data_IF_744717872639
#
_entry.id   IF_744717872639
#
_cell.length_a   1.000
_cell.length_b   1.000
_cell.length_c   1.000
_cell.angle_alpha   90.00
_cell.angle_beta   90.00
_cell.angle_gamma   90.00
#
_symmetry.space_group_name_H-M   'P 1'
#
loop_
_entity.id
_entity.type
_entity.pdbx_description
1 polymer ?
#
# COMPACT_ATOMS: atom_id res chain seq x y z
N UNK A 1 2.19 -49.01 51.72
CA UNK A 1 2.22 -47.93 52.26
C UNK A 1 2.20 -47.04 50.54
N UNK A 2 1.18 -46.64 49.93
CA UNK A 2 0.98 -46.45 48.95
C UNK A 2 1.47 -45.35 48.21
N UNK A 3 1.82 -45.80 46.83
CA UNK A 3 2.48 -44.59 45.87
C UNK A 3 1.03 -43.39 45.90
N UNK A 4 2.22 -42.19 46.16
CA UNK A 4 2.02 -40.91 45.52
C UNK A 4 1.88 -40.69 43.83
N UNK A 5 0.88 -40.69 42.95
CA UNK A 5 0.97 -40.16 41.88
C UNK A 5 1.03 -38.92 41.66
N UNK A 6 1.90 -37.84 40.97
CA UNK A 6 1.39 -36.26 40.99
C UNK A 6 0.11 -35.86 39.65
N UNK A 7 -0.91 -35.29 40.33
CA UNK A 7 -2.55 -34.90 40.12
C UNK A 7 -1.89 -33.88 38.90
N UNK A 8 -2.51 -34.33 37.54
CA UNK A 8 -2.51 -33.50 36.40
C UNK A 8 -3.55 -32.37 36.65
N UNK A 9 -2.77 -30.99 36.77
CA UNK A 9 -3.34 -29.68 36.57
C UNK A 9 -3.52 -28.93 35.75
N UNK A 10 -3.00 -29.25 34.55
CA UNK A 10 -2.66 -28.76 33.27
C UNK A 10 -3.82 -28.68 31.92
N UNK A 11 -5.25 -29.60 32.62
CA UNK A 11 -6.13 -29.85 31.27
C UNK A 11 -7.09 -28.81 31.79
N UNK A 12 -7.36 -28.98 33.30
CA UNK A 12 -8.47 -28.02 33.58
C UNK A 12 -8.80 -26.35 33.40
N UNK A 13 -7.54 -26.10 33.58
CA UNK A 13 -7.27 -24.65 33.89
C UNK A 13 -7.51 -24.02 32.21
N UNK A 14 -7.04 -24.58 31.76
CA UNK A 14 -6.84 -24.26 30.07
C UNK A 14 -8.43 -24.13 29.04
N UNK A 15 -9.11 -24.90 30.09
CA UNK A 15 -10.76 -24.53 29.10
C UNK A 15 -11.70 -23.98 29.75
N UNK A 16 -11.67 -23.53 31.42
CA UNK A 16 -12.06 -22.47 32.14
C UNK A 16 -11.34 -21.42 31.31
N UNK A 17 -10.10 -20.95 30.84
CA UNK A 17 -9.81 -19.85 30.69
C UNK A 17 -10.10 -19.69 29.21
N UNK A 18 -10.38 -20.58 28.63
CA UNK A 18 -10.93 -20.50 26.97
C UNK A 18 -12.59 -20.32 27.39
N UNK A 19 -12.92 -20.70 28.04
CA UNK A 19 -14.38 -20.51 28.03
C UNK A 19 -14.67 -18.71 28.56
N UNK A 20 -13.60 -18.66 29.33
CA UNK A 20 -13.62 -17.02 30.27
C UNK A 20 -13.95 -16.12 28.96
N UNK A 21 -12.57 -16.31 28.11
CA UNK A 21 -12.20 -15.89 27.05
C UNK A 21 -13.27 -15.67 26.02
N UNK A 22 -13.95 -16.92 25.82
CA UNK A 22 -15.31 -17.06 24.76
C UNK A 22 -16.17 -15.97 25.31
N UNK A 23 -16.40 -15.95 26.45
CA UNK A 23 -17.69 -15.45 27.03
C UNK A 23 -17.50 -13.97 27.23
N UNK A 24 -16.45 -13.46 27.33
CA UNK A 24 -15.53 -11.76 27.47
C UNK A 24 -15.61 -11.58 25.83
N UNK A 25 -15.12 -12.52 24.71
CA UNK A 25 -15.71 -11.93 23.61
C UNK A 25 -16.83 -12.06 22.88
N UNK A 26 -18.09 -12.53 23.39
CA UNK A 26 -19.24 -12.71 22.76
C UNK A 26 -19.76 -11.50 23.73
N UNK A 27 -19.21 -10.57 25.10
CA UNK A 27 -20.00 -9.51 26.08
C UNK A 27 -19.20 -8.23 25.44
N UNK A 28 -18.27 -8.29 24.59
CA UNK A 28 -17.85 -7.56 24.16
C UNK A 28 -18.02 -7.27 22.95
N UNK A 29 -18.46 -8.88 22.03
CA UNK A 29 -19.32 -8.29 20.50
C UNK A 29 -20.74 -8.04 20.70
N UNK A 30 -21.20 -8.11 21.99
CA UNK A 30 -22.99 -7.29 22.41
C UNK A 30 -22.79 -5.95 22.59
N UNK A 31 -21.63 -4.88 22.94
CA UNK A 31 -21.95 -3.80 23.49
C UNK A 31 -22.22 -3.10 22.06
N UNK A 32 -23.28 -2.79 22.30
CA UNK A 32 -24.10 -1.25 21.31
C UNK A 32 -23.00 0.02 21.39
N UNK A 33 -22.71 0.36 19.99
CA UNK A 33 -22.04 1.69 19.98
C UNK A 33 -23.00 2.63 18.82
N UNK A 34 -22.73 3.70 19.13
CA UNK A 34 -23.45 4.77 18.04
C UNK A 34 -22.13 4.65 16.74
N UNK A 35 -20.82 4.67 17.00
CA UNK A 35 -20.10 4.62 16.05
C UNK A 35 -20.20 3.12 15.35
N UNK A 36 -20.26 3.39 14.05
CA UNK A 36 -19.83 1.88 13.25
C UNK A 36 -18.72 1.27 14.03
N UNK A 37 -18.22 0.02 14.26
CA UNK A 37 -17.16 -0.45 14.81
C UNK A 37 -16.18 -0.86 13.56
N UNK A 38 -14.85 -0.76 13.90
CA UNK A 38 -13.95 -0.92 12.96
C UNK A 38 -13.94 -2.29 12.36
N UNK A 39 -14.09 -2.49 11.28
CA UNK A 39 -13.79 -4.14 10.69
C UNK A 39 -12.61 -4.91 11.37
N UNK A 40 -12.87 -6.16 11.04
CA UNK A 40 -11.93 -7.45 11.70
C UNK A 40 -10.81 -7.32 11.07
N UNK A 41 -9.34 -7.27 11.38
CA UNK A 41 -8.42 -7.01 10.45
C UNK A 41 -8.36 -8.59 9.17
N UNK A 42 -8.67 -9.80 9.55
CA UNK A 42 -8.84 -10.52 8.59
C UNK A 42 -9.62 -10.49 7.45
N UNK A 43 -10.79 -9.53 7.63
CA UNK A 43 -12.00 -9.44 6.77
C UNK A 43 -11.67 -8.16 6.03
N UNK A 44 -10.91 -7.01 6.55
CA UNK A 44 -10.58 -5.71 5.96
C UNK A 44 -9.84 -5.93 4.76
N UNK A 45 -9.14 -4.80 4.32
CA UNK A 45 -8.31 -4.28 3.43
C UNK A 45 -7.47 -3.58 4.23
N UNK A 46 -6.33 -4.06 4.57
CA UNK A 46 -5.52 -3.14 5.27
C UNK A 46 -4.49 -2.24 4.82
N UNK A 47 -4.82 -0.74 4.75
CA UNK A 47 -3.90 -0.23 4.57
C UNK A 47 -2.75 0.77 5.61
N UNK A 48 -2.11 0.57 5.61
CA UNK A 48 -1.04 0.90 6.56
C UNK A 48 -0.23 2.43 6.09
N UNK A 49 -0.24 3.43 6.74
CA UNK A 49 0.29 4.15 6.35
C UNK A 49 1.30 5.16 7.37
N UNK A 50 2.23 5.79 6.84
CA UNK A 50 3.11 6.24 7.89
C UNK A 50 3.08 8.11 7.98
N UNK A 51 2.87 8.17 9.21
CA UNK A 51 2.75 9.82 9.96
C UNK A 51 3.03 10.42 8.91
N UNK A 52 4.66 10.43 8.34
CA UNK A 52 4.73 11.43 7.79
C UNK A 52 4.44 11.63 5.88
N UNK A 53 3.64 10.21 5.70
CA UNK A 53 2.57 10.37 4.47
C UNK A 53 1.18 10.89 4.83
N UNK A 54 0.79 10.43 6.11
CA UNK A 54 -0.82 11.07 6.20
C UNK A 54 -0.66 12.50 6.45
N UNK A 55 0.36 12.88 7.25
CA UNK A 55 0.55 14.47 7.17
C UNK A 55 1.85 15.16 6.90
N UNK A 56 1.95 15.67 6.80
CA UNK A 56 2.78 17.50 6.71
C UNK A 56 3.84 17.19 7.67
N UNK A 57 5.10 16.47 7.72
CA UNK A 57 5.58 16.83 8.87
C UNK A 57 7.42 17.11 8.69
N UNK A 58 7.36 17.99 7.34
CA UNK A 58 8.82 18.71 7.26
C UNK A 58 9.40 19.22 8.24
N UNK A 59 8.82 20.38 8.76
CA UNK A 59 9.18 20.86 9.88
C UNK A 59 9.81 20.09 11.10
N UNK A 60 8.52 19.77 11.38
CA UNK A 60 8.96 18.13 12.64
C UNK A 60 10.07 17.35 12.30
N UNK A 61 10.17 17.00 11.20
CA UNK A 61 11.50 16.16 10.48
C UNK A 61 12.76 16.50 10.89
N UNK A 62 13.04 17.95 10.24
CA UNK A 62 14.21 18.45 10.14
C UNK A 62 14.46 18.86 11.74
N UNK A 63 13.49 18.94 13.00
CA UNK A 63 13.88 19.18 14.08
C UNK A 63 14.81 17.90 14.81
N UNK A 64 13.83 16.82 14.27
CA UNK A 64 14.53 15.48 14.47
C UNK A 64 15.94 14.71 13.92
N UNK A 65 16.32 15.53 13.04
CA UNK A 65 17.47 15.20 11.96
C UNK A 65 18.15 16.37 13.22
N UNK A 66 17.98 17.23 13.24
CA UNK A 66 19.22 18.58 13.36
C UNK A 66 19.60 18.37 15.01
N UNK A 67 18.36 18.50 15.51
CA UNK A 67 18.69 18.42 16.99
C UNK A 67 17.94 17.32 18.12
N UNK A 68 17.63 16.10 17.46
CA UNK A 68 17.90 14.85 18.12
C UNK A 68 16.20 14.50 18.26
N UNK A 69 16.08 13.34 19.25
CA UNK A 69 14.53 12.86 19.90
C UNK A 69 13.96 13.52 20.73
N UNK A 70 14.96 14.18 21.60
CA UNK A 70 14.33 14.87 22.77
C UNK A 70 13.60 15.94 22.52
N UNK A 71 14.46 16.70 21.55
CA UNK A 71 13.84 17.87 21.11
C UNK A 71 12.68 18.18 20.56
N UNK A 72 12.89 17.10 19.77
CA UNK A 72 11.72 16.75 18.45
C UNK A 72 10.32 15.89 19.47
N UNK A 73 10.88 15.52 20.60
CA UNK A 73 9.34 14.87 21.40
C UNK A 73 8.82 15.82 22.01
N UNK A 74 9.27 16.93 22.99
CA UNK A 74 9.37 18.20 23.54
C UNK A 74 8.08 19.26 22.56
N UNK A 75 9.01 19.55 21.09
CA UNK A 75 7.86 20.17 20.39
C UNK A 75 6.54 19.48 19.97
N UNK A 76 6.53 17.99 20.07
CA UNK A 76 5.15 18.18 19.74
C UNK A 76 4.47 17.85 20.60
N UNK A 77 4.76 17.59 21.69
CA UNK A 77 3.73 17.69 22.97
C UNK A 77 3.24 19.15 23.17
N UNK A 78 4.75 20.22 22.95
CA UNK A 78 3.82 21.93 23.24
C UNK A 78 2.96 22.24 22.49
N UNK A 79 2.70 21.25 21.30
CA UNK A 79 1.77 21.31 19.80
C UNK A 79 1.49 20.94 19.63
N UNK A 80 0.87 19.78 20.87
CA UNK A 80 -0.39 19.07 20.86
C UNK A 80 -1.85 19.25 20.54
N UNK A 81 -1.71 20.26 20.72
CA UNK A 81 -3.06 20.83 20.49
C UNK A 81 -3.29 21.48 18.70
N UNK A 82 -1.96 21.55 18.46
CA UNK A 82 -2.37 22.31 16.83
C UNK A 82 -2.15 21.31 15.78
N UNK A 83 -3.33 21.07 14.97
CA UNK A 83 -3.59 20.58 13.99
C UNK A 83 -2.00 20.15 12.82
N UNK A 84 -1.68 18.84 12.81
CA UNK A 84 -0.99 19.29 11.45
C UNK A 84 -1.14 18.78 10.03
N UNK A 85 -0.28 19.71 9.33
CA UNK A 85 -1.39 19.91 8.13
C UNK A 85 -1.16 18.74 7.49
N UNK A 86 -2.36 18.67 6.07
CA UNK A 86 -2.40 17.05 5.36
C UNK A 86 -1.37 17.13 4.64
N UNK A 87 -1.04 15.67 4.41
CA UNK A 87 0.15 14.82 3.70
C UNK A 87 -0.10 14.72 2.41
N UNK A 88 0.66 13.59 1.41
CA UNK A 88 0.23 13.35 0.38
C UNK A 88 -0.76 11.96 0.17
N UNK A 89 -1.09 11.46 1.37
CA UNK A 89 -1.56 10.09 1.37
C UNK A 89 -3.15 10.89 1.93
N UNK A 90 -3.20 11.77 2.15
CA UNK A 90 -4.58 12.61 3.28
C UNK A 90 -5.75 12.46 1.94
N UNK A 91 -5.50 13.17 0.90
CA UNK A 91 -6.84 12.43 0.04
C UNK A 91 -6.99 11.72 -0.37
N UNK A 92 -6.12 10.45 -0.59
CA UNK A 92 -6.47 8.93 -0.68
C UNK A 92 -7.37 8.30 0.37
N UNK A 93 -6.72 8.59 1.57
CA UNK A 93 -7.44 8.09 2.81
C UNK A 93 -8.95 9.00 3.25
N UNK A 94 -9.08 10.19 2.43
CA UNK A 94 -10.09 10.77 2.59
C UNK A 94 -11.12 9.72 1.24
N UNK A 95 -10.62 9.49 0.20
CA UNK A 95 -11.38 8.30 -0.73
C UNK A 95 -11.64 7.11 -0.50
N UNK A 96 -10.92 6.49 0.57
CA UNK A 96 -10.92 5.49 1.10
C UNK A 96 -12.58 5.47 2.29
N UNK A 97 -12.37 6.26 2.97
CA UNK A 97 -13.22 6.34 4.12
C UNK A 97 -14.57 7.02 3.21
N UNK A 98 -14.88 7.34 1.96
CA UNK A 98 -16.03 7.34 1.29
C UNK A 98 -16.57 6.57 0.65
N UNK A 99 -15.36 5.20 0.27
CA UNK A 99 -16.06 4.24 -0.52
C UNK A 99 -16.53 3.16 0.86
N UNK A 100 -15.60 3.37 2.11
CA UNK A 100 -16.42 2.85 3.04
C UNK A 100 -17.52 3.21 3.49
N UNK A 101 -17.93 4.08 3.44
CA UNK A 101 -19.19 4.83 4.17
C UNK A 101 -20.17 4.31 2.68
N UNK A 102 -19.54 4.30 1.50
CA UNK A 102 -20.83 3.49 0.39
C UNK A 102 -21.05 1.91 0.74
N UNK A 103 -19.92 1.61 0.82
CA UNK A 103 -20.18 -0.19 1.44
C UNK A 103 -20.96 -0.23 2.60
N UNK A 104 -20.71 0.33 3.75
CA UNK A 104 -21.99 0.19 4.66
C UNK A 104 -23.10 0.71 4.53
N UNK A 105 -23.71 1.78 3.96
CA UNK A 105 -24.73 2.31 2.74
C UNK A 105 -25.46 0.65 2.18
N UNK A 106 -24.68 0.30 1.28
CA UNK A 106 -25.40 -1.40 0.78
C UNK A 106 -25.11 -2.84 1.49
N UNK A 107 -24.16 -2.29 2.44
CA UNK A 107 -24.15 -3.88 3.06
C UNK A 107 -23.56 -3.41 4.60
N UNK A 108 -24.62 -3.22 5.53
CA UNK A 108 -24.57 -2.11 7.17
C UNK A 108 -23.47 -3.28 7.81
N UNK A 109 -24.10 -4.48 7.85
CA UNK A 109 -23.07 -5.30 8.66
C UNK A 109 -21.92 -6.00 7.96
N UNK A 110 -21.10 -5.53 6.87
CA UNK A 110 -20.09 -6.21 6.17
C UNK A 110 -18.99 -5.28 6.94
N UNK A 111 -17.91 -6.05 7.36
CA UNK A 111 -16.59 -6.20 7.25
C UNK A 111 -15.87 -5.89 6.23
N UNK A 112 -16.37 -6.24 5.42
CA UNK A 112 -15.32 -5.88 4.04
C UNK A 112 -15.43 -4.45 3.86
N UNK A 113 -14.25 -3.88 4.69
CA UNK A 113 -14.32 -2.48 4.42
C UNK A 113 -12.39 -2.11 4.26
N UNK A 114 -12.36 -1.10 4.16
CA UNK A 114 -10.75 -0.65 4.23
C UNK A 114 -10.33 -0.10 5.66
N UNK A 115 -9.14 -0.82 6.01
CA UNK A 115 -8.70 -0.43 7.42
C UNK A 115 -7.62 0.03 7.58
N UNK A 116 -7.77 1.63 7.68
CA UNK A 116 -6.86 2.18 7.65
C UNK A 116 -5.79 2.45 9.43
N UNK A 117 -4.90 2.13 8.94
CA UNK A 117 -3.86 2.29 10.56
C UNK A 117 -2.51 2.87 10.06
N UNK A 118 -2.50 3.68 11.06
CA UNK A 118 -1.15 4.71 11.31
C UNK A 118 0.27 3.95 11.94
N UNK A 119 0.87 4.01 11.00
CA UNK A 119 2.43 3.22 11.02
C UNK A 119 3.61 3.88 11.34
N UNK A 120 3.93 4.74 12.52
CA UNK A 120 4.91 5.26 12.95
C UNK A 120 6.32 4.75 13.99
N UNK A 121 7.20 5.02 13.52
CA UNK A 121 8.71 4.79 14.56
C UNK A 121 8.74 6.33 15.28
N UNK A 122 7.60 6.78 15.26
CA UNK A 122 7.92 7.78 16.83
C UNK A 122 7.42 7.64 17.95
N UNK A 123 8.06 7.96 18.85
CA UNK A 123 7.70 7.86 20.81
C UNK A 123 6.58 7.87 20.51
N UNK A 124 5.72 7.17 21.60
CA UNK A 124 4.48 7.36 21.91
C UNK A 124 4.18 8.38 22.60
N UNK A 125 5.00 9.51 22.95
CA UNK A 125 4.31 10.83 23.46
C UNK A 125 4.18 11.69 22.24
N UNK A 126 4.68 11.73 21.25
CA UNK A 126 3.63 12.16 20.26
C UNK A 126 2.39 11.76 19.24
N UNK A 127 2.02 10.68 20.16
CA UNK A 127 0.60 10.03 19.69
C UNK A 127 -0.67 10.98 19.51
N UNK A 128 -0.54 11.86 20.48
CA UNK A 128 -1.44 12.91 21.26
C UNK A 128 -2.09 13.83 20.35
N UNK A 129 -0.58 14.28 19.63
CA UNK A 129 -0.70 15.50 18.47
C UNK A 129 -1.38 14.54 17.32
N UNK A 130 -0.80 13.54 16.91
CA UNK A 130 -1.35 12.49 15.51
C UNK A 130 -3.09 12.51 16.23
N UNK A 131 -3.18 11.97 17.36
CA UNK A 131 -4.52 11.56 17.47
C UNK A 131 -5.59 12.58 17.40
N UNK A 132 -5.00 14.41 18.04
CA UNK A 132 -5.75 15.31 17.69
C UNK A 132 -5.92 15.78 16.37
N UNK A 133 -4.81 15.35 15.70
CA UNK A 133 -5.21 15.73 13.90
C UNK A 133 -5.80 14.77 12.83
N UNK A 134 -6.06 13.79 13.59
CA UNK A 134 -6.99 12.84 13.38
C UNK A 134 -8.08 13.14 13.39
N UNK A 135 -8.68 13.63 14.54
CA UNK A 135 -10.17 13.97 15.10
C UNK A 135 -10.24 14.96 14.35
N UNK A 136 -9.51 16.50 14.52
CA UNK A 136 -9.38 17.38 13.60
C UNK A 136 -10.37 17.17 12.36
N UNK A 137 -9.46 16.23 11.59
CA UNK A 137 -10.07 16.21 10.48
C UNK A 137 -11.08 15.16 9.53
N UNK A 138 -11.61 15.04 10.92
CA UNK A 138 -12.87 13.48 11.37
C UNK A 138 -12.03 12.00 10.29
N UNK A 139 -10.65 11.78 10.43
CA UNK A 139 -10.37 10.60 10.04
C UNK A 139 -10.99 9.26 10.91
N UNK A 140 -11.31 8.57 10.41
CA UNK A 140 -11.64 7.16 10.93
C UNK A 140 -10.52 6.29 10.87
N UNK A 141 -9.80 6.84 11.92
CA UNK A 141 -8.40 5.59 12.59
C UNK A 141 -8.39 5.24 13.27
N UNK A 142 -8.70 4.21 13.64
CA UNK A 142 -9.18 3.32 15.11
C UNK A 142 -7.46 2.58 15.59
N UNK A 143 -6.65 2.24 15.00
CA UNK A 143 -5.73 1.33 14.81
C UNK A 143 -4.07 2.19 15.02
N UNK A 144 -3.31 2.17 15.55
CA UNK A 144 -1.91 2.66 15.62
C UNK A 144 -0.89 1.76 16.09
N UNK A 145 0.37 1.81 15.47
CA UNK A 145 1.93 1.21 15.88
C UNK A 145 2.30 2.41 16.00
N UNK A 146 3.34 2.52 17.21
CA UNK A 146 4.28 3.39 17.25
C UNK A 146 5.47 2.60 18.07
N UNK A 147 6.30 2.58 17.34
CA UNK A 147 7.38 1.58 17.52
C UNK A 147 9.10 1.76 18.35
N UNK A 148 8.41 3.30 18.79
CA UNK A 148 9.93 4.34 19.34
C UNK A 148 11.09 4.10 18.99
N UNK A 149 10.80 4.86 17.90
CA UNK A 149 12.54 4.26 16.89
C UNK A 149 12.99 2.65 16.05
N UNK A 150 12.36 1.59 16.81
CA UNK A 150 12.34 0.68 15.64
C UNK A 150 11.97 0.54 14.97
N UNK A 151 12.22 -0.42 13.49
CA UNK A 151 11.73 -0.77 12.34
C UNK A 151 9.88 -1.26 12.93
N UNK A 152 8.81 -0.61 11.40
CA UNK A 152 7.44 -1.07 11.98
C UNK A 152 7.16 -2.33 10.86
N UNK A 153 8.04 -2.67 10.16
CA UNK A 153 7.52 -4.20 9.27
C UNK A 153 7.24 -5.00 9.54
N UNK A 154 7.86 -5.74 10.82
CA UNK A 154 7.74 -7.26 11.42
C UNK A 154 5.86 -6.91 12.03
N UNK A 155 5.50 -5.36 12.30
CA UNK A 155 3.86 -5.34 12.34
C UNK A 155 3.23 -4.85 11.44
N UNK A 156 3.63 -4.55 10.14
CA UNK A 156 3.12 -5.13 8.79
C UNK A 156 2.64 -6.30 8.82
N UNK A 157 2.92 -6.78 9.10
CA UNK A 157 2.84 -8.37 8.44
C UNK A 157 1.94 -9.02 9.55
N UNK A 158 1.96 -8.52 10.69
CA UNK A 158 1.17 -9.07 12.23
C UNK A 158 -0.21 -8.22 11.81
N UNK A 159 -0.35 -7.24 11.25
CA UNK A 159 -1.71 -6.57 10.85
C UNK A 159 -2.45 -6.88 9.75
N UNK A 160 -1.81 -8.05 9.18
CA UNK A 160 -2.16 -8.06 7.62
C UNK A 160 -2.43 -6.97 6.47
N UNK A 161 -0.89 -6.21 6.85
CA UNK A 161 -1.07 -5.38 5.83
C UNK A 161 -1.17 -6.07 4.08
N UNK A 162 -2.43 -5.51 3.24
CA UNK A 162 -2.45 -5.37 1.85
C UNK A 162 -1.89 -3.94 1.18
N UNK A 163 -1.46 -3.09 1.89
CA UNK A 163 -0.45 -1.54 1.51
C UNK A 163 0.03 -1.01 2.22
N UNK A 164 1.29 -0.80 2.05
CA UNK A 164 2.18 -0.01 2.94
C UNK A 164 2.77 1.39 2.52
N UNK A 165 2.17 2.18 2.77
CA UNK A 165 2.34 3.73 1.91
C UNK A 165 3.35 4.92 3.45
N UNK A 166 4.62 4.99 2.32
CA UNK A 166 5.73 5.48 3.29
C UNK A 166 6.18 6.44 2.52
N UNK A 167 7.08 7.97 3.76
CA UNK A 167 8.46 8.62 2.88
C UNK A 167 9.50 8.24 3.19
N UNK A 168 10.16 6.86 3.49
CA UNK A 168 11.07 6.33 3.78
C UNK A 168 11.55 5.30 2.64
N UNK A 169 12.57 5.04 1.87
CA UNK A 169 12.39 4.28 0.90
C UNK A 169 12.79 2.76 1.16
N UNK A 170 13.56 3.02 2.56
CA UNK A 170 14.07 1.86 2.71
C UNK A 170 13.29 1.00 3.92
N UNK A 171 12.29 1.52 4.53
CA UNK A 171 11.08 1.07 5.59
C UNK A 171 10.41 -0.09 3.83
N UNK A 172 10.00 0.77 2.57
CA UNK A 172 9.42 0.34 1.77
C UNK A 172 10.26 -0.84 1.00
N UNK A 173 11.03 -0.58 1.05
CA UNK A 173 12.21 -1.80 0.25
C UNK A 173 12.33 -2.73 0.86
N UNK A 174 12.44 -2.85 2.29
CA UNK A 174 12.02 -3.47 3.46
C UNK A 174 10.86 -4.34 3.35
N UNK A 175 9.34 -3.54 3.18
CA UNK A 175 8.29 -4.40 3.26
C UNK A 175 8.32 -5.10 2.27
N UNK A 176 8.42 -4.82 0.61
CA UNK A 176 8.44 -5.22 -0.49
C UNK A 176 9.40 -6.82 -0.19
N UNK A 177 10.48 -6.63 0.50
CA UNK A 177 11.44 -8.22 0.54
C UNK A 177 10.16 -9.05 1.44
N UNK A 178 9.84 -8.50 2.62
CA UNK A 178 8.70 -9.16 3.16
C UNK A 178 7.45 -9.35 2.67
N UNK A 179 7.44 -9.31 1.23
CA UNK A 179 6.34 -9.95 0.52
C UNK A 179 5.17 -8.73 1.06
N UNK A 180 5.36 -7.65 1.85
CA UNK A 180 4.14 -6.73 1.51
C UNK A 180 3.99 -5.47 0.40
N UNK A 181 3.25 -5.77 0.11
CA UNK A 181 2.82 -4.55 -1.17
C UNK A 181 3.59 -2.91 -0.45
N UNK A 182 4.02 -2.86 -1.16
CA UNK A 182 4.50 -0.82 -0.84
C UNK A 182 5.03 -0.27 -1.47
N UNK A 183 4.98 0.97 -1.35
CA UNK A 183 5.22 2.36 -2.19
C UNK A 183 5.80 3.81 -1.26
N UNK A 184 6.96 4.19 -1.74
CA UNK A 184 7.36 5.48 -1.67
C UNK A 184 6.33 6.74 -1.91
N UNK A 185 6.08 7.50 -1.21
CA UNK A 185 4.91 8.23 -1.64
C UNK A 185 5.73 9.54 -1.72
N UNK A 186 5.49 10.78 -2.47
CA UNK A 186 6.23 12.37 -2.68
C UNK A 186 5.23 13.13 -2.40
N UNK A 187 5.41 14.64 -2.12
CA UNK A 187 4.92 15.01 -1.84
C UNK A 187 4.58 16.18 -3.48
N UNK A 188 2.94 16.10 -3.84
CA UNK A 188 2.96 16.83 -5.22
C UNK A 188 3.42 18.53 -5.20
N UNK A 189 4.03 18.38 -6.50
CA UNK A 189 4.64 19.71 -6.15
C UNK A 189 3.48 21.31 -6.50
N UNK A 190 2.25 20.52 -6.48
CA UNK A 190 0.96 21.63 -7.22
C UNK A 190 -0.46 20.62 -6.27
N UNK A 191 -1.28 21.60 -6.25
CA UNK A 191 -2.16 21.25 -5.47
C UNK A 191 -3.23 20.93 -6.85
N UNK A 192 -4.03 19.72 -7.05
CA UNK A 192 -4.79 18.95 -8.18
C UNK A 192 -5.81 18.46 -7.20
N UNK A 193 -6.93 19.08 -8.02
CA UNK A 193 -8.30 19.13 -7.61
C UNK A 193 -8.78 17.68 -8.20
N UNK A 194 -8.87 16.78 -7.23
CA UNK A 194 -9.10 15.18 -7.02
C UNK A 194 -10.51 15.16 -6.52
N UNK A 195 -11.22 13.73 -7.21
CA UNK A 195 -13.00 13.52 -7.00
C UNK A 195 -13.28 13.00 -6.05
N UNK A 196 -13.82 13.82 -4.92
CA UNK A 196 -14.54 13.54 -3.92
C UNK A 196 -15.66 12.40 -3.91
N UNK A 197 -15.96 11.72 -5.27
CA UNK A 197 -16.83 10.70 -5.03
C UNK A 197 -16.15 9.17 -5.66
N UNK A 198 -14.99 9.40 -5.52
CA UNK A 198 -14.44 8.42 -6.51
C UNK A 198 -13.06 7.67 -5.88
N UNK A 199 -12.49 6.94 -5.19
CA UNK A 199 -11.32 6.62 -5.11
C UNK A 199 -10.59 6.36 -6.37
N UNK A 200 -9.50 7.00 -7.20
CA UNK A 200 -8.58 6.93 -8.31
C UNK A 200 -7.45 6.51 -7.83
N UNK A 201 -7.11 4.52 -8.65
CA UNK A 201 -5.88 4.29 -8.28
C UNK A 201 -5.43 3.67 -10.00
N UNK A 202 -4.03 4.62 -10.33
CA UNK A 202 -3.50 4.55 -11.63
C UNK A 202 -2.32 3.37 -10.91
N UNK A 203 -1.82 2.35 -11.68
CA UNK A 203 -1.16 1.69 -12.11
C UNK A 203 0.25 1.56 -13.03
N UNK A 204 1.73 1.26 -12.99
CA UNK A 204 2.49 0.88 -13.86
C UNK A 204 2.17 -0.81 -14.18
N UNK A 205 2.42 -1.10 -14.86
CA UNK A 205 2.02 -2.51 -15.38
C UNK A 205 3.48 -3.04 -14.97
N UNK A 206 4.90 -3.37 -15.70
CA UNK A 206 5.84 -3.78 -15.52
C UNK A 206 6.80 -3.48 -13.82
N UNK A 207 7.01 -4.56 -13.22
CA UNK A 207 7.69 -4.00 -12.21
C UNK A 207 6.40 -3.23 -11.23
N UNK A 208 5.33 -3.55 -11.21
CA UNK A 208 4.47 -3.19 -10.33
C UNK A 208 3.43 -4.04 -10.22
N UNK A 209 2.52 -4.49 -10.97
CA UNK A 209 1.61 -5.32 -11.23
C UNK A 209 2.36 -6.34 -11.65
N UNK A 210 2.79 -6.65 -12.65
CA UNK A 210 3.51 -7.81 -13.05
C UNK A 210 5.37 -8.23 -12.77
N UNK A 211 6.35 -9.08 -12.95
CA UNK A 211 6.92 -8.89 -12.66
C UNK A 211 8.38 -8.15 -13.66
N UNK A 212 9.53 -7.83 -13.25
CA UNK A 212 10.25 -7.27 -14.44
C UNK A 212 11.24 -8.38 -15.32
N UNK A 213 9.92 -9.47 -15.69
CA UNK A 213 10.65 -10.22 -17.03
C UNK A 213 10.56 -9.36 -17.97
N UNK A 214 9.68 -8.68 -18.59
CA UNK A 214 9.83 -7.81 -20.02
C UNK A 214 11.15 -6.83 -19.85
N UNK A 215 11.49 -6.40 -18.38
CA UNK A 215 12.28 -5.48 -18.72
C UNK A 215 13.71 -5.59 -18.77
N UNK A 216 14.06 -6.99 -18.40
CA UNK A 216 15.33 -7.81 -18.41
C UNK A 216 15.03 -8.28 -19.77
N UNK A 217 14.28 -9.17 -20.42
CA UNK A 217 14.15 -8.96 -21.79
C UNK A 217 14.95 -7.86 -22.76
N UNK A 218 13.94 -6.68 -22.35
CA UNK A 218 14.57 -5.04 -23.11
C UNK A 218 15.96 -4.86 -23.23
N UNK A 219 16.59 -5.26 -21.71
CA UNK A 219 17.63 -4.68 -20.99
C UNK A 219 18.52 -5.71 -21.99
N UNK A 220 18.72 -7.20 -22.30
CA UNK A 220 19.35 -7.69 -22.14
C UNK A 220 19.53 -8.02 -24.10
N UNK A 221 18.41 -8.18 -24.70
CA UNK A 221 18.23 -9.00 -26.18
C UNK A 221 17.47 -7.23 -27.09
N UNK A 222 17.15 -6.10 -26.58
CA UNK A 222 16.31 -5.09 -27.54
C UNK A 222 15.14 -5.31 -27.44
N UNK A 223 14.47 -4.49 -28.31
CA UNK A 223 12.86 -4.32 -28.49
C UNK A 223 12.18 -5.62 -29.19
N UNK A 224 13.18 -5.55 -30.44
CA UNK A 224 12.95 -6.83 -31.54
C UNK A 224 12.20 -8.05 -30.80
N UNK A 225 13.20 -8.73 -30.00
CA UNK A 225 13.24 -9.96 -29.02
C UNK A 225 12.09 -9.95 -28.05
N UNK A 226 11.84 -8.40 -27.71
CA UNK A 226 11.05 -8.07 -26.70
C UNK A 226 9.35 -8.69 -27.15
N UNK A 227 9.16 -7.85 -28.47
CA UNK A 227 8.00 -7.86 -29.16
C UNK A 227 8.11 -9.76 -29.42
N UNK A 228 9.05 -10.46 -30.23
CA UNK A 228 8.91 -11.30 -30.80
C UNK A 228 8.48 -12.41 -29.31
N UNK A 229 8.97 -12.38 -28.18
CA UNK A 229 8.64 -12.77 -26.56
C UNK A 229 7.53 -12.41 -26.56
N UNK A 230 6.84 -11.22 -26.34
CA UNK A 230 5.54 -11.60 -25.87
C UNK A 230 4.18 -11.93 -27.17
N UNK A 231 4.46 -11.99 -28.57
CA UNK A 231 3.62 -12.67 -28.93
C UNK A 231 4.14 -13.71 -28.53
N UNK A 232 5.37 -14.65 -28.92
CA UNK A 232 5.36 -16.30 -28.38
C UNK A 232 4.37 -16.40 -27.16
N UNK A 233 4.71 -15.72 -26.30
CA UNK A 233 4.01 -15.63 -25.00
C UNK A 233 2.88 -15.12 -24.67
N UNK A 234 1.96 -15.25 -25.76
CA UNK A 234 0.68 -13.93 -25.54
C UNK A 234 -0.07 -15.17 -24.54
N UNK A 235 -0.54 -16.07 -25.21
CA UNK A 235 -1.12 -16.89 -24.07
C UNK A 235 -0.66 -17.24 -22.61
N UNK A 236 0.44 -17.12 -22.44
CA UNK A 236 0.89 -17.10 -20.68
C UNK A 236 1.06 -16.07 -20.22
N UNK A 237 0.80 -15.90 -18.87
CA UNK A 237 0.19 -15.02 -17.76
C UNK A 237 1.95 -14.84 -17.36
N UNK A 238 1.73 -12.95 -17.88
CA UNK A 238 2.92 -13.03 -17.08
C UNK A 238 3.15 -13.05 -15.42
N UNK A 239 4.49 -13.12 -14.79
CA UNK A 239 4.76 -13.61 -13.51
C UNK A 239 4.35 -12.12 -12.87
N UNK A 240 3.91 -12.61 -11.43
CA UNK A 240 3.45 -11.05 -10.40
C UNK A 240 4.23 -10.49 -9.66
N UNK A 241 4.02 -9.38 -9.98
CA UNK A 241 4.44 -8.00 -9.35
C UNK A 241 3.95 -7.74 -8.04
N UNK A 242 5.17 -6.71 -6.93
CA UNK A 242 4.53 -6.62 -5.48
C UNK A 242 3.54 -6.43 -5.28
N UNK A 243 2.27 -5.32 -6.42
CA UNK A 243 1.25 -4.96 -6.06
C UNK A 243 0.21 -5.46 -6.51
N UNK A 244 0.21 -6.79 -7.04
CA UNK A 244 -0.94 -7.80 -7.57
C UNK A 244 -2.13 -7.71 -6.52
N UNK A 245 -1.28 -8.15 -4.92
CA UNK A 245 -2.40 -8.51 -3.87
C UNK A 245 -2.97 -7.08 -3.60
N UNK A 246 -2.47 -6.06 -4.23
CA UNK A 246 -3.20 -4.99 -3.46
C UNK A 246 -4.29 -4.39 -4.72
N UNK A 247 -4.30 -5.17 -5.97
CA UNK A 247 -5.05 -4.82 -7.15
C UNK A 247 -6.20 -6.23 -6.62
N UNK A 248 -5.96 -7.22 -5.87
CA UNK A 248 -6.89 -7.92 -5.61
C UNK A 248 -7.69 -7.76 -5.09
N UNK A 249 -7.35 -6.94 -3.30
CA UNK A 249 -7.92 -6.68 -2.58
C UNK A 249 -8.92 -5.56 -2.90
N UNK A 250 -8.59 -4.44 -4.30
CA UNK A 250 -9.77 -3.77 -4.82
C UNK A 250 -10.71 -4.20 -5.21
N UNK A 251 -10.20 -4.78 -6.68
CA UNK A 251 -11.20 -5.79 -7.26
C UNK A 251 -11.93 -6.63 -6.53
N UNK A 252 -11.93 -6.93 -5.43
CA UNK A 252 -13.08 -7.71 -4.04
C UNK A 252 -13.80 -6.71 -4.19
N UNK A 253 -13.57 -5.33 -3.40
CA UNK A 253 -14.75 -4.43 -2.93
C UNK A 253 -15.44 -4.07 -4.25
N UNK A 254 -14.64 -3.99 -5.63
CA UNK A 254 -15.48 -3.43 -6.52
C UNK A 254 -16.16 -4.57 -6.92
N UNK A 255 -16.30 -5.87 -6.72
CA UNK A 255 -17.60 -6.81 -7.06
C UNK A 255 -18.65 -6.52 -6.50
N UNK A 256 -18.32 -6.28 -4.43
CA UNK A 256 -19.25 -5.74 -4.44
C UNK A 256 -20.56 -4.79 -4.39
N UNK A 257 -20.08 -3.81 -5.02
CA UNK A 257 -21.08 -2.78 -5.75
C UNK A 257 -21.22 -3.15 -7.08
N UNK A 258 -20.61 -4.27 -7.83
CA UNK A 258 -21.14 -5.00 -9.17
C UNK A 258 -22.68 -5.84 -8.60
N UNK A 259 -22.14 -6.32 -7.59
CA UNK A 259 -23.56 -7.32 -7.06
C UNK A 259 -25.02 -6.37 -6.62
N UNK A 260 -24.99 -5.46 -6.46
CA UNK A 260 -25.49 -4.45 -6.29
C UNK A 260 -25.96 -3.06 -7.35
N UNK A 261 -25.59 -3.74 -8.51
CA UNK A 261 -26.06 -3.39 -10.30
C UNK A 261 -25.00 -1.78 -10.21
N UNK A 262 -24.18 -1.40 -9.18
CA UNK A 262 -23.94 -0.44 -8.74
C UNK A 262 -22.24 -0.10 -9.82
N UNK A 263 -22.02 -0.91 -11.31
CA UNK A 263 -20.48 -1.00 -11.38
C UNK A 263 -20.54 0.28 -12.42
N UNK A 264 -21.08 1.09 -12.82
CA UNK A 264 -21.45 2.26 -13.17
C UNK A 264 -21.43 3.27 -12.53
N UNK A 265 -21.41 3.14 -11.64
CA UNK A 265 -21.50 3.88 -9.97
C UNK A 265 -19.87 3.89 -9.30
N UNK A 266 -19.67 2.95 -9.35
CA UNK A 266 -18.78 2.07 -8.40
C UNK A 266 -17.64 3.19 -8.26
N UNK A 267 -17.37 3.50 -6.48
CA UNK A 267 -16.47 4.47 -6.45
C UNK A 267 -15.01 3.84 -6.56
N UNK A 268 -14.60 2.67 -6.55
CA UNK A 268 -13.22 2.47 -6.78
C UNK A 268 -13.23 2.04 -8.43
N UNK A 269 -12.74 3.31 -9.05
CA UNK A 269 -11.72 3.14 -10.27
C UNK A 269 -10.19 3.11 -10.66
N UNK A 270 -9.46 2.01 -11.07
CA UNK A 270 -8.45 1.24 -11.69
C UNK A 270 -8.05 1.38 -12.83
N UNK A 271 -6.48 2.10 -12.81
CA UNK A 271 -6.49 2.52 -14.48
C UNK A 271 -4.57 1.45 -14.37
N UNK A 272 -4.82 1.52 -15.70
CA UNK A 272 -3.46 0.58 -16.05
C UNK A 272 -2.66 2.02 -17.04
N UNK A 273 -1.81 2.10 -16.79
CA UNK A 273 -1.03 3.18 -17.49
C UNK A 273 0.34 2.87 -17.65
N UNK A 274 0.49 2.03 -18.76
CA UNK A 274 1.69 1.58 -19.11
C UNK A 274 2.49 1.99 -20.42
N UNK A 275 3.68 1.63 -20.50
CA UNK A 275 4.55 2.57 -21.79
C UNK A 275 4.36 1.23 -22.89
N UNK A 276 3.83 0.56 -22.84
CA UNK A 276 3.60 -0.86 -23.89
C UNK A 276 2.97 -0.04 -24.65
N UNK A 277 3.10 -1.33 -25.97
CA UNK A 277 2.68 -0.56 -26.64
C UNK A 277 1.44 -1.35 -26.81
N UNK A 278 -0.01 -1.40 -27.16
CA UNK A 278 -1.42 -2.01 -27.31
C UNK A 278 -1.04 -3.43 -28.50
N UNK A 279 -0.60 -2.54 -29.46
CA UNK A 279 -0.63 -3.64 -30.55
C UNK A 279 0.06 -4.99 -30.58
N UNK A 280 1.42 -4.51 -30.01
CA UNK A 280 2.58 -5.67 -30.00
C UNK A 280 2.77 -6.41 -28.23
N UNK A 281 2.22 -5.50 -27.80
CA UNK A 281 2.56 -6.12 -25.74
C UNK A 281 1.50 -6.07 -25.33
N UNK A 282 0.27 -5.27 -25.68
CA UNK A 282 -0.56 -5.13 -24.54
C UNK A 282 -1.68 -6.69 -24.62
N UNK A 283 -1.78 -7.24 -25.45
CA UNK A 283 -2.62 -8.66 -25.25
C UNK A 283 -2.37 -9.73 -24.12
N UNK A 284 -1.00 -9.72 -24.16
CA UNK A 284 -0.57 -10.62 -23.20
C UNK A 284 -0.92 -9.88 -21.74
N UNK A 285 -0.55 -8.50 -21.38
CA UNK A 285 -1.46 -7.66 -20.13
C UNK A 285 -2.94 -7.87 -19.79
N UNK A 286 -3.36 -7.82 -20.70
CA UNK A 286 -4.99 -7.90 -20.88
C UNK A 286 -5.54 -9.19 -20.57
N UNK A 287 -5.10 -10.30 -21.06
CA UNK A 287 -4.90 -11.65 -20.94
C UNK A 287 -4.79 -12.08 -19.70
N UNK A 288 -3.50 -11.73 -18.73
CA UNK A 288 -2.98 -11.85 -17.33
C UNK A 288 -4.03 -11.39 -16.90
N UNK A 289 -4.61 -10.24 -16.59
CA UNK A 289 -5.60 -9.90 -15.67
C UNK A 289 -6.54 -10.53 -15.52
N UNK A 290 -7.54 -10.87 -17.02
CA UNK A 290 -8.10 -11.87 -16.82
C UNK A 290 -8.41 -13.12 -16.65
N UNK A 291 -7.04 -13.87 -16.49
CA UNK A 291 -6.67 -15.00 -15.86
C UNK A 291 -6.51 -15.03 -14.20
N UNK A 292 -6.41 -13.72 -13.65
CA UNK A 292 -6.49 -13.55 -12.33
C UNK A 292 -7.43 -13.19 -11.62
N UNK A 293 -8.87 -12.99 -13.12
CA UNK A 293 -9.94 -12.53 -12.47
C UNK A 293 -9.69 -11.20 -11.90
N UNK A 294 -8.89 -10.20 -12.69
CA UNK A 294 -8.61 -8.72 -12.00
C UNK A 294 -9.68 -8.16 -13.86
N UNK A 295 -10.12 -6.78 -12.80
CA UNK A 295 -10.48 -6.05 -14.12
C UNK A 295 -10.19 -5.05 -13.81
N UNK A 296 -9.52 -3.92 -15.31
CA UNK A 296 -8.89 -2.56 -15.12
C UNK A 296 -10.40 -1.67 -15.70
N UNK A 297 -10.94 -1.07 -15.29
CA UNK A 297 -11.83 -0.04 -15.58
C UNK A 297 -11.26 0.71 -16.90
N UNK A 298 -10.21 0.80 -16.78
CA UNK A 298 -9.05 1.90 -18.11
C UNK A 298 -7.55 1.13 -18.42
N UNK A 299 -7.47 1.15 -19.36
CA UNK A 299 -6.31 0.44 -19.96
C UNK A 299 -5.62 1.51 -20.65
N UNK A 300 -4.58 2.14 -20.03
CA UNK A 300 -3.91 2.73 -21.43
C UNK A 300 -2.65 2.74 -21.72
N UNK A 301 -2.41 2.26 -22.83
CA UNK A 301 -1.39 2.19 -23.40
C UNK A 301 -0.20 2.77 -24.18
N UNK A 302 0.87 3.34 -23.50
CA UNK A 302 1.30 4.72 -24.09
C UNK A 302 2.51 4.48 -25.59
N UNK A 303 2.99 3.22 -25.72
CA UNK A 303 3.81 2.75 -26.74
C UNK A 303 5.60 3.51 -26.23
N UNK A 304 5.40 4.13 -25.40
CA UNK A 304 6.63 4.74 -24.76
C UNK A 304 6.29 6.71 -24.52
N UNK A 305 4.82 7.05 -25.02
CA UNK A 305 5.03 8.67 -24.67
C UNK A 305 4.82 8.17 -23.48
N UNK A 306 5.29 9.80 -22.75
CA UNK A 306 5.10 10.55 -21.13
C UNK A 306 3.82 9.97 -20.96
N UNK A 307 3.56 9.29 -19.50
CA UNK A 307 2.79 8.89 -18.70
C UNK A 307 1.86 10.57 -18.16
N UNK A 308 2.45 11.58 -17.76
CA UNK A 308 2.02 12.86 -17.03
C UNK A 308 1.01 13.44 -17.99
N UNK A 309 0.53 13.54 -18.72
CA UNK A 309 -0.30 14.32 -19.97
C UNK A 309 -1.41 13.33 -19.60
N UNK A 310 -1.69 12.29 -19.55
CA UNK A 310 -2.59 10.96 -19.35
C UNK A 310 -2.79 11.69 -17.81
N UNK A 311 -1.96 10.93 -16.62
CA UNK A 311 -2.46 10.83 -15.44
C UNK A 311 -2.71 12.66 -14.83
N UNK A 312 -2.55 13.72 -15.60
CA UNK A 312 -3.76 15.01 -15.38
C UNK A 312 -4.73 14.74 -16.03
N UNK A 313 -5.13 14.06 -16.63
CA UNK A 313 -6.25 13.95 -16.93
C UNK A 313 -7.07 13.15 -16.00
N UNK A 314 -6.70 11.61 -15.56
CA UNK A 314 -7.37 10.39 -14.85
C UNK A 314 -7.03 11.70 -13.06
N UNK A 315 -6.36 12.51 -12.74
CA UNK A 315 -6.03 12.82 -11.96
C UNK A 315 -6.52 11.46 -10.75
N UNK A 316 -5.16 10.45 -10.96
CA UNK A 316 -5.42 9.97 -9.61
C UNK A 316 -5.41 10.04 -8.13
N UNK A 317 -5.67 9.44 -6.94
CA UNK A 317 -5.93 10.18 -5.59
C UNK A 317 -3.91 9.44 -5.42
N UNK A 318 -4.06 8.08 -6.06
CA UNK A 318 -2.40 7.63 -5.88
C UNK A 318 -2.23 7.26 -7.75
N UNK A 319 -1.03 7.39 -8.26
CA UNK A 319 -0.49 6.66 -8.88
C UNK A 319 0.88 5.97 -8.64
N UNK A 320 0.97 4.40 -8.95
CA UNK A 320 2.18 3.76 -8.59
C UNK A 320 2.99 3.32 -9.87
N UNK A 321 4.23 3.67 -9.79
CA UNK A 321 5.60 3.26 -10.80
C UNK A 321 6.79 3.07 -10.13
N UNK A 322 7.29 1.89 -10.76
CA UNK A 322 8.89 1.48 -10.38
C UNK A 322 9.85 2.08 -10.51
N UNK A 323 9.87 3.23 -11.97
CA UNK A 323 10.64 4.43 -12.41
C UNK A 323 10.53 5.65 -11.80
N UNK A 324 11.78 6.01 -10.99
CA UNK A 324 12.06 7.71 -10.88
C UNK A 324 11.73 8.84 -11.81
N UNK A 325 11.91 8.28 -12.65
CA UNK A 325 11.78 9.13 -14.02
C UNK A 325 10.26 9.23 -14.43
N UNK A 326 9.26 8.23 -14.21
CA UNK A 326 7.90 8.74 -13.95
C UNK A 326 7.30 8.99 -13.09
N UNK A 327 7.69 8.98 -11.89
CA UNK A 327 7.51 9.50 -10.70
C UNK A 327 7.38 11.20 -10.38
N UNK A 328 8.59 11.25 -11.28
CA UNK A 328 9.28 13.28 -10.98
C UNK A 328 8.21 13.84 -12.19
N UNK A 329 8.01 13.22 -13.20
CA UNK A 329 7.28 13.68 -14.50
C UNK A 329 5.82 13.62 -14.27
N UNK A 330 5.44 12.50 -13.29
CA UNK A 330 3.43 12.81 -12.66
C UNK A 330 3.68 13.73 -11.97
N UNK A 331 5.01 13.72 -11.06
CA UNK A 331 5.00 14.98 -9.87
C UNK A 331 4.93 16.42 -10.54
N UNK A 332 5.57 16.84 -11.29
CA UNK A 332 5.71 18.40 -11.91
C UNK A 332 4.41 18.50 -12.38
N UNK A 333 3.31 17.46 -13.43
CA UNK A 333 2.48 18.04 -13.75
C UNK A 333 1.03 17.67 -12.54
N UNK A 334 1.57 18.02 -11.28
CA UNK A 334 0.37 17.64 -10.02
C UNK A 334 -0.24 16.39 -9.62
N UNK A 335 0.49 15.06 -10.03
CA UNK A 335 -0.37 13.52 -9.48
C UNK A 335 0.49 13.30 -8.60
N UNK A 336 -0.15 12.97 -7.30
CA UNK A 336 0.22 11.80 -6.35
C UNK A 336 0.67 10.88 -6.93
N UNK A 337 2.24 10.37 -6.49
CA UNK A 337 3.03 9.42 -7.34
C UNK A 337 3.65 8.83 -5.98
N UNK A 338 3.38 7.33 -6.27
CA UNK A 338 4.68 6.41 -5.66
C UNK A 338 5.12 5.29 -5.93
N UNK A 339 6.31 5.77 -5.80
CA UNK A 339 7.27 5.03 -6.09
C UNK A 339 7.73 3.53 -5.71
N UNK A 340 7.54 2.67 -6.70
CA UNK A 340 7.55 0.91 -6.20
C UNK A 340 9.17 0.70 -6.39
N UNK A 341 10.24 0.76 -5.43
CA UNK A 341 11.48 -0.13 -5.69
C UNK A 341 11.61 -1.76 -5.66
N UNK A 342 11.16 -1.79 -7.23
CA UNK A 342 10.86 -3.01 -7.63
C UNK A 342 11.72 -3.62 -8.74
N UNK A 343 12.05 -4.44 -8.92
CA UNK A 343 13.01 -5.40 -10.71
C UNK A 343 14.06 -4.41 -10.83
N UNK A 344 14.45 -4.93 -12.07
CA UNK A 344 15.97 -5.26 -11.91
C UNK A 344 16.54 -3.72 -12.69
N UNK A 345 15.19 -2.39 -12.68
CA UNK A 345 15.35 -1.10 -12.67
C UNK A 345 16.37 -0.68 -11.59
N UNK A 346 16.16 -1.13 -10.42
CA UNK A 346 16.67 -0.33 -9.24
C UNK A 346 17.68 -0.45 -9.35
N UNK A 347 18.12 -1.39 -9.88
CA UNK A 347 20.15 -1.99 -9.74
C UNK A 347 20.86 -1.27 -10.64
N UNK A 348 20.31 -0.04 -11.68
CA UNK A 348 20.96 0.85 -12.65
C UNK A 348 20.78 2.21 -12.17
N UNK A 349 20.44 2.69 -11.05
CA UNK A 349 19.88 3.71 -10.55
C UNK A 349 21.13 5.18 -10.74
N UNK A 350 22.13 4.59 -10.96
CA UNK A 350 23.46 5.44 -11.45
C UNK A 350 24.20 5.08 -12.76
N UNK A 351 23.55 4.65 -13.85
CA UNK A 351 24.08 4.27 -15.22
C UNK A 351 25.21 3.24 -15.34
N UNK A 352 25.68 2.70 -14.55
CA UNK A 352 26.56 2.01 -14.19
C UNK A 352 26.39 0.44 -13.69
N UNK A 353 26.34 -0.77 -13.84
CA UNK A 353 26.36 -1.85 -13.43
C UNK A 353 27.13 -1.83 -12.34
N UNK A 354 26.41 -2.42 -10.57
CA UNK A 354 26.79 -2.92 -10.03
C UNK A 354 27.38 -4.48 -10.52
N UNK A 355 28.77 -4.80 -10.62
CA UNK A 355 29.56 -5.85 -10.78
C UNK A 355 29.12 -6.94 -10.85
N UNK A 356 28.79 -7.73 -11.54
CA UNK A 356 28.98 -9.06 -11.28
C UNK A 356 30.07 -9.91 -10.13
N UNK A 357 29.36 -10.75 -9.59
CA UNK A 357 29.99 -11.28 -8.56
C UNK A 357 31.93 -11.90 -9.52
N UNK A 358 32.81 -11.93 -8.76
CA UNK A 358 34.20 -12.17 -9.54
C UNK A 358 34.11 -13.76 -9.68
N UNK A 359 33.74 -14.20 -10.47
CA UNK A 359 34.71 -15.82 -10.76
C UNK A 359 35.66 -15.56 -9.63
N UNK A 360 35.28 -16.34 -8.90
CA UNK A 360 37.24 -16.95 -7.84
C UNK A 360 37.57 -17.97 -9.07
N UNK A 361 38.60 -17.88 -9.88
CA UNK A 361 39.17 -18.97 -10.07
C UNK A 361 40.80 -18.39 -9.35
N UNK A 362 40.90 -19.48 -8.29
CA UNK A 362 41.99 -20.05 -7.29
C UNK A 362 42.07 -21.00 -6.84
N UNK A 363 42.05 -22.25 -7.22
CA UNK A 363 42.91 -23.34 -6.87
C UNK A 363 43.68 -23.84 -7.22
N UNK A 364 45.35 -23.59 -8.09
CA UNK A 364 46.56 -24.10 -7.99
C UNK A 364 46.50 -25.64 -7.67
N UNK A 365 46.85 -26.53 -8.70
CA UNK A 365 48.00 -27.79 -8.40
C UNK A 365 48.89 -27.55 -9.55
#
# INVERSE_FOLDING_TARGET
MSEIKPEDKTATDKNEEEQDWEAAKAFFESLKTKAPRPPKPQNAVTIAVSSRTLFNMVAERKIFVDEGVEKYVAFQVEHESDPLKPGPAFPFVKALMNVNTRLRNLYPDSEELFDIVLMTNNHAQVGVRLINSINHYGLTIERFCMTGGKSPIGYLKAYMTNLYLSKSADKVTEAIEEGIAAATMFMSRQESDLSDTQLRVAFDGDAVLFSDESEIIVKKHGLDTFFEHEKKFENKPLAQGPLKCFLEALGKLQRKFYAKNERLNCPIRTFLVTARSAASSGARVLKTLRSWGLEIDEALFLAGAPKGPLLQKIRPHIFFDDQMFHIEGANELGTISAHVPYGIGQKYNKGKLIEEPKKEDCYKK
#
